data_IF_502315154615
#
_entry.id   IF_502315154615
#
_cell.length_a   1.000
_cell.length_b   1.000
_cell.length_c   1.000
_cell.angle_alpha   90.00
_cell.angle_beta   90.00
_cell.angle_gamma   90.00
#
_symmetry.space_group_name_H-M   'P 1'
#
loop_
_entity.id
_entity.type
_entity.pdbx_description
1 polymer ?
#
# COMPACT_ATOMS: atom_id res chain seq x y z
N UNK A 1 -10.52 -36.72 -22.25
CA UNK A 1 -10.09 -35.18 -21.42
C UNK A 1 -11.39 -34.85 -20.73
N UNK A 2 -11.51 -34.95 -19.42
CA UNK A 2 -12.40 -34.54 -18.52
C UNK A 2 -12.18 -32.57 -19.01
N UNK A 3 -13.11 -31.85 -19.28
CA UNK A 3 -13.02 -30.34 -19.33
C UNK A 3 -13.14 -29.91 -18.05
N UNK A 4 -11.92 -29.30 -17.59
CA UNK A 4 -12.30 -29.03 -15.95
C UNK A 4 -12.59 -27.46 -15.92
N UNK A 5 -14.09 -27.22 -15.22
CA UNK A 5 -14.93 -26.25 -15.79
C UNK A 5 -13.73 -25.76 -14.47
N UNK A 6 -12.97 -24.37 -14.93
CA UNK A 6 -12.11 -22.92 -14.05
C UNK A 6 -12.99 -22.31 -14.03
N UNK A 7 -12.73 -21.71 -12.51
CA UNK A 7 -14.19 -21.09 -11.30
C UNK A 7 -12.98 -20.04 -11.45
N UNK A 8 -13.44 -18.72 -11.44
CA UNK A 8 -12.19 -17.59 -10.58
C UNK A 8 -12.74 -16.85 -9.70
N UNK A 9 -11.56 -16.44 -9.04
CA UNK A 9 -11.63 -15.38 -7.47
C UNK A 9 -10.91 -14.27 -8.51
N UNK A 10 -11.76 -13.10 -8.63
CA UNK A 10 -11.04 -11.89 -9.05
C UNK A 10 -11.23 -10.57 -7.86
N UNK A 11 -10.17 -10.48 -7.05
CA UNK A 11 -9.86 -9.27 -6.14
C UNK A 11 -9.73 -7.83 -7.05
N UNK A 12 -10.30 -6.90 -7.21
CA UNK A 12 -10.94 -5.78 -7.27
C UNK A 12 -10.28 -4.40 -6.78
N UNK A 13 -9.92 -3.55 -6.70
CA UNK A 13 -9.16 -1.97 -5.68
C UNK A 13 -11.24 -1.26 -5.43
N UNK A 14 -11.09 -0.77 -4.45
CA UNK A 14 -12.58 -0.06 -3.71
C UNK A 14 -12.62 0.99 -4.47
N UNK A 15 -12.06 1.45 -5.94
CA UNK A 15 -12.69 2.79 -6.81
C UNK A 15 -13.17 1.76 -8.31
N UNK A 16 -13.04 0.60 -8.58
CA UNK A 16 -13.45 -0.01 -9.61
C UNK A 16 -15.21 -0.42 -9.37
N UNK A 17 -15.74 0.05 -10.60
CA UNK A 17 -17.07 0.50 -10.77
C UNK A 17 -17.72 -1.33 -11.14
N UNK A 18 -19.25 -1.09 -10.73
CA UNK A 18 -19.76 -2.77 -10.94
C UNK A 18 -19.46 -2.55 -12.51
N UNK A 19 -19.94 -1.74 -13.29
CA UNK A 19 -19.49 -2.06 -15.00
C UNK A 19 -18.19 -2.45 -15.03
N UNK A 20 -17.43 -2.11 -14.65
CA UNK A 20 -16.19 -2.70 -15.04
C UNK A 20 -15.70 -4.10 -14.84
N UNK A 21 -16.23 -4.18 -13.78
CA UNK A 21 -16.70 -5.46 -13.02
C UNK A 21 -17.23 -6.34 -14.18
N UNK A 22 -18.13 -6.39 -14.38
CA UNK A 22 -19.58 -6.96 -15.62
C UNK A 22 -18.44 -7.04 -16.68
N UNK A 23 -17.95 -6.17 -17.36
CA UNK A 23 -17.24 -5.90 -18.20
C UNK A 23 -16.23 -6.73 -18.68
N UNK A 24 -15.04 -6.89 -17.65
CA UNK A 24 -14.14 -8.19 -17.29
C UNK A 24 -14.86 -9.26 -16.76
N UNK A 25 -15.68 -9.42 -16.38
CA UNK A 25 -16.63 -10.86 -16.12
C UNK A 25 -16.56 -11.77 -17.69
N UNK A 26 -17.07 -10.58 -18.76
CA UNK A 26 -17.70 -11.08 -20.17
C UNK A 26 -16.60 -11.35 -20.82
N UNK A 27 -15.66 -10.89 -20.79
CA UNK A 27 -14.08 -11.31 -21.01
C UNK A 27 -13.59 -12.25 -20.60
N UNK A 28 -13.71 -12.41 -19.31
CA UNK A 28 -12.85 -13.75 -18.77
C UNK A 28 -14.15 -15.03 -18.98
N UNK A 29 -15.24 -14.76 -19.38
CA UNK A 29 -15.80 -15.75 -19.41
C UNK A 29 -15.82 -16.52 -21.28
N UNK A 30 -15.70 -15.39 -22.11
CA UNK A 30 -14.81 -15.83 -23.37
C UNK A 30 -13.76 -16.09 -23.36
N UNK A 31 -12.83 -15.85 -22.78
CA UNK A 31 -11.61 -16.80 -22.11
C UNK A 31 -11.33 -18.76 -21.83
N UNK A 32 -13.33 -18.87 -21.55
CA UNK A 32 -13.06 -19.88 -21.31
C UNK A 32 -13.28 -20.09 -19.56
N UNK A 33 -13.69 -19.44 -18.72
CA UNK A 33 -13.59 -19.41 -17.53
C UNK A 33 -15.81 -19.48 -17.08
N UNK A 34 -15.23 -20.68 -16.45
CA UNK A 34 -16.54 -21.34 -16.12
C UNK A 34 -17.58 -20.15 -15.17
N UNK A 35 -16.77 -20.16 -14.33
CA UNK A 35 -17.67 -18.84 -13.11
C UNK A 35 -16.59 -18.09 -13.01
N UNK A 36 -16.87 -16.94 -12.39
CA UNK A 36 -16.02 -15.37 -12.02
C UNK A 36 -16.59 -14.59 -11.14
N UNK A 37 -16.16 -14.66 -10.12
CA UNK A 37 -16.42 -13.91 -8.40
C UNK A 37 -15.34 -12.99 -8.61
N UNK A 38 -16.11 -11.61 -8.15
CA UNK A 38 -15.33 -10.79 -7.99
C UNK A 38 -15.55 -9.94 -6.41
N UNK A 39 -14.01 -9.55 -5.95
CA UNK A 39 -14.55 -9.07 -4.38
C UNK A 39 -13.45 -8.01 -4.03
N UNK A 40 -13.49 -7.17 -3.39
CA UNK A 40 -12.77 -6.10 -3.26
C UNK A 40 -11.75 -6.28 -2.66
N UNK A 41 -10.33 -6.08 -2.93
CA UNK A 41 -9.01 -5.67 -2.39
C UNK A 41 -8.99 -6.06 -0.48
N UNK A 42 -9.42 -5.25 0.23
CA UNK A 42 -9.78 -5.01 1.07
C UNK A 42 -9.90 -5.97 2.01
N UNK A 43 -11.27 -6.68 1.42
CA UNK A 43 -12.14 -7.76 2.08
C UNK A 43 -11.06 -8.92 2.12
N UNK A 44 -10.37 -9.49 0.79
CA UNK A 44 -9.23 -10.36 0.69
C UNK A 44 -8.30 -10.14 1.36
N UNK A 45 -7.83 -8.83 2.01
CA UNK A 45 -6.62 -8.76 2.56
C UNK A 45 -6.91 -9.01 3.89
N UNK A 46 -8.12 -8.62 4.76
CA UNK A 46 -8.77 -9.07 5.52
C UNK A 46 -8.64 -10.36 6.20
N UNK A 47 -9.53 -11.26 4.98
CA UNK A 47 -9.63 -12.89 5.12
C UNK A 47 -8.11 -13.44 5.38
N UNK A 48 -7.06 -12.98 4.26
CA UNK A 48 -5.77 -13.27 4.50
C UNK A 48 -5.14 -13.45 5.45
N UNK A 49 -5.78 -12.22 6.01
CA UNK A 49 -4.77 -11.75 7.51
C UNK A 49 -5.67 -12.42 8.83
N UNK A 50 -6.23 -13.27 8.33
CA UNK A 50 -7.01 -14.42 9.33
C UNK A 50 -7.85 -13.69 9.87
N UNK A 51 -8.78 -12.54 10.02
CA UNK A 51 -9.46 -12.08 10.50
C UNK A 51 -11.21 -12.29 10.93
N UNK A 52 -11.32 -12.70 11.50
CA UNK A 52 -12.64 -12.81 11.96
C UNK A 52 -13.92 -12.01 12.00
N UNK A 53 -14.18 -11.74 10.38
CA UNK A 53 -14.92 -10.51 10.10
C UNK A 53 -16.51 -10.32 11.10
N UNK A 54 -16.90 -11.34 10.95
CA UNK A 54 -18.10 -11.69 11.70
C UNK A 54 -18.30 -11.24 13.45
N UNK A 55 -17.77 -10.86 13.85
CA UNK A 55 -17.78 -10.53 15.34
C UNK A 55 -18.35 -9.44 15.45
N UNK A 56 -19.14 -9.36 16.58
CA UNK A 56 -19.71 -8.00 16.97
C UNK A 56 -19.00 -6.54 17.63
N UNK A 57 -17.81 -6.86 17.05
CA UNK A 57 -16.85 -5.74 17.36
C UNK A 57 -15.79 -5.23 15.95
N UNK A 58 -15.85 -3.54 16.45
CA UNK A 58 -14.97 -3.13 15.01
C UNK A 58 -13.95 -3.65 14.90
N UNK A 59 -13.36 -4.45 13.35
CA UNK A 59 -12.25 -4.77 13.21
C UNK A 59 -11.61 -3.70 12.13
N UNK A 60 -10.62 -3.18 12.17
CA UNK A 60 -9.83 -2.10 11.45
C UNK A 60 -8.95 -2.48 10.04
N UNK A 61 -8.76 -2.72 8.49
CA UNK A 61 -7.61 -3.05 7.89
C UNK A 61 -7.49 -2.13 6.94
N UNK A 62 -5.77 -2.56 7.20
CA UNK A 62 -5.05 -1.29 6.45
C UNK A 62 -4.57 -1.46 5.32
N UNK A 63 -4.66 -1.76 4.15
CA UNK A 63 -3.76 -2.17 3.20
C UNK A 63 -3.17 -0.72 2.73
N UNK A 64 -1.85 -0.88 2.25
CA UNK A 64 -0.87 -0.30 1.65
C UNK A 64 -0.43 -0.79 0.43
N UNK A 65 -0.89 -0.95 -0.75
CA UNK A 65 -0.40 -1.69 -1.58
C UNK A 65 0.32 -0.50 -2.58
N UNK A 66 0.72 -1.41 -3.92
CA UNK A 66 1.97 -0.76 -4.87
C UNK A 66 0.77 0.17 -5.73
N UNK A 67 -0.39 0.44 -5.76
CA UNK A 67 -1.07 1.29 -6.93
C UNK A 67 -2.11 1.74 -5.96
N UNK A 68 -3.02 0.97 -4.86
CA UNK A 68 -3.78 0.55 -3.85
C UNK A 68 -3.46 1.07 -2.54
N UNK A 69 -3.96 2.31 -2.06
CA UNK A 69 -4.43 2.63 -0.34
C UNK A 69 -5.53 2.70 0.24
N UNK A 70 -5.85 1.45 0.73
CA UNK A 70 -7.23 1.61 1.34
C UNK A 70 -7.46 1.29 2.74
N UNK A 71 -8.43 1.74 3.29
CA UNK A 71 -8.50 1.08 4.90
C UNK A 71 -10.24 0.66 5.04
N UNK A 72 -10.50 -0.03 5.74
CA UNK A 72 -12.00 -0.24 5.44
C UNK A 72 -12.13 -0.67 7.41
N UNK A 73 -13.47 -0.57 8.01
CA UNK A 73 -13.81 -1.59 9.20
C UNK A 73 -15.09 -2.07 8.49
N UNK A 74 -14.87 -3.12 9.79
CA UNK A 74 -16.07 -4.53 9.51
C UNK A 74 -16.20 -4.64 11.07
N UNK A 75 -17.74 -5.42 10.76
CA UNK A 75 -18.49 -5.16 11.83
C UNK A 75 -19.80 -6.23 11.63
N UNK A 76 -19.89 -7.46 12.62
CA UNK A 76 -20.75 -8.40 12.00
C UNK A 76 -21.00 -8.34 10.25
N UNK A 77 -20.20 -8.51 10.04
CA UNK A 77 -20.14 -9.54 8.38
C UNK A 77 -20.13 -8.20 7.41
N UNK A 78 -19.78 -6.73 8.13
CA UNK A 78 -20.54 -5.79 6.65
C UNK A 78 -19.13 -5.00 7.07
N UNK A 79 -19.17 -4.50 6.02
CA UNK A 79 -18.15 -3.61 5.82
C UNK A 79 -18.57 -2.19 5.52
N UNK A 80 -18.49 -1.58 7.09
CA UNK A 80 -19.36 -0.47 7.95
C UNK A 80 -18.54 0.92 7.29
N UNK A 81 -17.36 0.98 6.95
CA UNK A 81 -16.40 2.23 6.37
C UNK A 81 -15.16 2.20 5.79
N UNK A 82 -15.33 2.55 4.56
CA UNK A 82 -14.23 2.42 3.89
C UNK A 82 -13.79 3.67 3.66
N UNK A 83 -12.62 4.01 2.93
CA UNK A 83 -12.05 5.21 2.44
C UNK A 83 -10.59 4.77 1.46
N UNK A 84 -9.94 5.91 0.72
CA UNK A 84 -9.01 5.15 -0.09
C UNK A 84 -8.34 6.54 0.02
N UNK A 85 -6.71 6.33 0.49
CA UNK A 85 -5.29 7.29 -0.29
C UNK A 85 -5.17 7.25 -1.24
N UNK A 86 -4.33 8.14 -2.32
CA UNK A 86 -4.41 8.63 -3.25
C UNK A 86 -2.53 8.08 -3.07
N UNK A 87 -1.92 8.30 -1.91
CA UNK A 87 -0.37 7.66 -1.72
C UNK A 87 -0.18 6.40 -1.33
N UNK A 88 0.49 5.75 -2.61
CA UNK A 88 0.90 4.47 -2.74
C UNK A 88 2.40 3.93 -2.90
N UNK A 89 2.60 2.68 -2.96
CA UNK A 89 4.00 2.37 -3.62
C UNK A 89 4.46 2.77 -4.86
N UNK A 90 3.57 3.42 -5.57
CA UNK A 90 3.68 3.99 -7.04
C UNK A 90 4.09 5.50 -6.59
N UNK A 91 3.45 5.49 -5.70
CA UNK A 91 3.77 7.68 -5.42
C UNK A 91 5.24 7.22 -4.61
N UNK A 92 5.63 6.49 -3.60
CA UNK A 92 7.04 6.58 -3.80
C UNK A 92 7.75 6.42 -4.54
N UNK A 93 7.50 5.45 -5.61
CA UNK A 93 8.58 4.96 -6.43
C UNK A 93 8.94 6.83 -7.25
N UNK A 94 8.09 7.19 -7.69
CA UNK A 94 7.51 8.82 -8.29
C UNK A 94 8.21 9.52 -7.64
N UNK A 95 8.27 9.92 -6.40
CA UNK A 95 9.03 10.91 -5.19
C UNK A 95 10.20 10.42 -5.52
N UNK A 96 10.72 9.38 -5.29
CA UNK A 96 12.24 8.85 -5.07
C UNK A 96 13.13 8.98 -6.97
N UNK A 97 12.59 8.95 -7.78
CA UNK A 97 12.68 9.09 -8.82
C UNK A 97 12.88 10.59 -9.22
N UNK A 98 11.84 11.41 -8.84
CA UNK A 98 11.65 13.27 -9.07
C UNK A 98 13.59 13.76 -8.60
N UNK A 99 13.18 12.94 -6.86
CA UNK A 99 13.98 13.04 -6.08
C UNK A 99 15.58 13.24 -6.71
N UNK A 100 15.80 12.24 -7.59
CA UNK A 100 17.02 11.21 -8.01
C UNK A 100 17.44 12.75 -9.23
N UNK A 101 16.28 12.73 -9.79
CA UNK A 101 16.33 13.82 -11.07
C UNK A 101 16.69 15.41 -10.96
N UNK A 102 16.14 15.80 -9.73
CA UNK A 102 16.43 16.91 -9.50
C UNK A 102 17.63 16.99 -8.34
N UNK A 103 18.47 15.97 -8.00
CA UNK A 103 19.23 16.10 -6.95
C UNK A 103 20.45 15.69 -7.32
N UNK A 104 20.65 14.87 -8.51
CA UNK A 104 21.61 14.01 -8.93
C UNK A 104 21.73 14.31 -10.35
N UNK A 105 21.15 15.23 -11.28
CA UNK A 105 20.65 15.15 -12.09
C UNK A 105 20.71 13.76 -13.57
N UNK A 106 20.16 12.44 -12.82
CA UNK A 106 20.09 11.08 -13.20
C UNK A 106 18.83 10.99 -13.75
N UNK A 107 18.63 9.58 -14.69
CA UNK A 107 17.66 8.95 -15.02
C UNK A 107 17.73 7.66 -14.71
N UNK A 108 16.83 6.78 -13.66
CA UNK A 108 17.21 5.43 -13.48
C UNK A 108 15.95 4.63 -13.80
N UNK A 109 16.20 3.17 -14.24
CA UNK A 109 14.98 3.04 -14.23
C UNK A 109 13.65 2.28 -13.34
N UNK A 110 12.84 2.31 -13.37
CA UNK A 110 11.81 1.56 -12.81
C UNK A 110 12.50 0.34 -11.67
N UNK A 111 12.86 -0.23 -12.63
CA UNK A 111 13.30 -1.48 -11.40
C UNK A 111 14.45 -1.36 -10.44
N UNK A 112 15.19 0.02 -11.31
CA UNK A 112 16.20 0.47 -9.64
C UNK A 112 15.56 0.78 -8.68
N UNK A 113 14.73 2.06 -9.54
CA UNK A 113 13.95 2.84 -8.30
C UNK A 113 13.35 1.31 -6.93
N UNK A 114 12.56 0.70 -7.52
CA UNK A 114 12.10 -0.58 -6.72
C UNK A 114 13.06 -1.27 -6.24
N UNK A 115 14.19 -1.25 -6.32
CA UNK A 115 15.58 -1.96 -5.56
C UNK A 115 15.79 -1.03 -4.52
N UNK A 116 15.99 0.63 -4.33
CA UNK A 116 16.08 1.65 -4.05
C UNK A 116 15.08 1.54 -2.48
N UNK A 117 13.84 1.63 -3.07
CA UNK A 117 12.52 1.89 -2.32
C UNK A 117 13.28 0.29 -1.34
N UNK A 118 13.69 -1.41 -1.62
CA UNK A 118 13.20 -2.22 -1.15
C UNK A 118 14.35 -2.29 0.36
N UNK A 119 15.63 -1.94 -0.47
CA UNK A 119 17.01 -1.78 0.06
C UNK A 119 17.30 -0.61 1.19
N UNK A 120 16.97 0.93 0.65
CA UNK A 120 16.85 1.28 1.56
C UNK A 120 15.73 2.06 2.41
N UNK A 121 14.38 1.71 1.72
CA UNK A 121 13.28 2.57 2.44
C UNK A 121 13.77 2.31 4.31
N UNK A 122 13.04 3.83 4.42
CA UNK A 122 13.01 4.24 5.71
C UNK A 122 12.24 5.01 6.44
N UNK A 123 11.86 4.69 7.35
CA UNK A 123 11.14 6.07 7.78
C UNK A 123 11.85 7.12 9.10
N UNK A 124 12.42 6.49 9.82
CA UNK A 124 13.62 7.11 10.49
C UNK A 124 14.84 6.74 10.74
N UNK A 125 15.06 8.29 10.66
CA UNK A 125 17.05 8.51 11.01
C UNK A 125 17.50 7.41 11.47
N UNK A 126 18.54 7.48 10.49
CA UNK A 126 19.87 5.99 11.70
C UNK A 126 20.73 7.22 11.68
N UNK A 127 21.56 6.70 13.01
CA UNK A 127 22.61 7.07 13.57
C UNK A 127 24.30 6.49 12.35
N UNK A 128 23.72 5.46 11.51
CA UNK A 128 24.79 4.66 10.94
C UNK A 128 24.24 4.30 9.66
N UNK A 129 23.38 5.12 8.23
CA UNK A 129 22.49 4.82 7.37
C UNK A 129 23.29 3.98 6.16
N UNK A 130 22.90 3.20 5.77
CA UNK A 130 23.04 2.09 4.65
C UNK A 130 23.32 3.04 3.45
N UNK A 131 24.11 2.68 2.99
CA UNK A 131 24.64 3.38 2.00
C UNK A 131 24.24 2.55 0.18
N UNK A 132 23.86 2.88 -0.54
CA UNK A 132 24.16 1.84 -2.38
C UNK A 132 24.57 3.18 -3.21
N UNK A 133 25.18 2.55 -3.81
CA UNK A 133 25.61 3.19 -5.15
C UNK A 133 24.76 2.92 -6.36
N UNK A 134 24.09 3.60 -7.03
CA UNK A 134 23.43 3.43 -8.52
C UNK A 134 23.69 3.97 -9.49
N UNK A 135 23.54 3.57 -10.94
CA UNK A 135 23.85 3.99 -11.43
C UNK A 135 22.49 4.30 -12.33
N UNK A 136 22.76 5.77 -13.15
CA UNK A 136 21.78 6.44 -14.15
C UNK A 136 22.38 6.96 -15.16
N UNK A 137 21.50 7.57 -16.33
CA UNK A 137 21.64 7.77 -17.17
C UNK A 137 21.72 9.56 -16.70
N UNK A 138 23.09 10.33 -17.12
CA UNK A 138 22.81 11.85 -16.74
C UNK A 138 22.02 12.28 -18.14
N UNK A 139 21.29 13.29 -17.63
CA UNK A 139 20.24 14.03 -18.36
C UNK A 139 20.85 14.59 -19.59
N UNK A 140 22.07 15.33 -18.71
CA UNK A 140 22.36 16.46 -19.93
C UNK A 140 23.10 15.87 -21.16
N UNK A 141 24.16 15.17 -20.30
CA UNK A 141 25.18 14.40 -21.04
C UNK A 141 25.38 13.26 -21.84
N UNK A 142 23.91 12.54 -21.48
CA UNK A 142 23.36 11.29 -21.37
C UNK A 142 24.34 9.55 -21.78
N UNK A 143 25.37 10.11 -20.71
CA UNK A 143 26.23 9.34 -20.57
C UNK A 143 26.43 8.50 -18.76
N UNK A 144 26.74 7.47 -18.48
CA UNK A 144 25.76 6.67 -17.11
C UNK A 144 26.93 7.46 -16.35
N UNK A 145 26.28 7.55 -15.58
CA UNK A 145 26.61 8.00 -14.01
C UNK A 145 26.58 7.80 -12.42
N UNK A 146 27.55 7.34 -11.58
CA UNK A 146 27.02 6.67 -10.80
C UNK A 146 27.15 7.44 -9.45
N UNK A 147 25.98 7.59 -8.38
CA UNK A 147 25.94 8.15 -7.61
C UNK A 147 25.52 7.27 -5.91
N UNK A 148 26.54 7.96 -5.11
CA UNK A 148 26.05 7.03 -3.75
C UNK A 148 24.81 7.89 -3.26
N UNK A 149 24.10 6.81 -2.20
CA UNK A 149 22.88 7.32 -1.77
C UNK A 149 22.88 6.80 -0.38
N UNK A 150 22.07 7.12 0.68
CA UNK A 150 21.86 6.18 1.64
C UNK A 150 20.70 6.53 2.48
N UNK A 151 20.16 5.84 3.50
CA UNK A 151 18.73 5.54 4.03
C UNK A 151 18.21 7.54 4.05
N UNK A 152 19.03 8.22 5.18
CA UNK A 152 18.71 8.96 6.18
C UNK A 152 18.00 10.30 4.76
N UNK A 153 18.73 10.12 3.27
CA UNK A 153 18.24 11.08 2.30
C UNK A 153 16.96 10.35 1.89
N UNK A 154 16.99 9.14 1.71
CA UNK A 154 15.37 8.30 1.85
C UNK A 154 14.59 8.73 2.47
N UNK A 155 14.71 8.81 4.08
CA UNK A 155 13.59 9.18 4.88
C UNK A 155 12.91 10.59 4.87
N UNK A 156 13.99 11.65 4.40
CA UNK A 156 13.99 12.73 3.57
C UNK A 156 12.82 12.73 2.66
N UNK A 157 12.97 12.15 1.61
CA UNK A 157 11.86 11.72 0.28
C UNK A 157 10.80 11.46 0.73
N UNK A 158 10.80 10.37 1.57
CA UNK A 158 9.09 9.42 2.26
C UNK A 158 8.82 10.32 3.32
N UNK A 159 9.26 10.98 4.00
CA UNK A 159 8.56 11.83 5.11
C UNK A 159 7.37 12.34 4.72
N UNK A 160 7.41 13.34 3.79
CA UNK A 160 5.73 14.12 3.15
C UNK A 160 5.03 12.65 3.39
N UNK A 161 5.32 11.53 2.28
CA UNK A 161 4.19 10.38 1.88
C UNK A 161 3.59 9.90 3.50
N UNK A 162 4.54 9.41 4.30
CA UNK A 162 4.36 8.80 5.59
C UNK A 162 3.74 9.67 6.19
N UNK A 163 3.35 11.34 6.23
CA UNK A 163 2.92 12.08 7.17
C UNK A 163 1.59 12.12 6.60
N UNK A 164 1.23 12.25 4.99
CA UNK A 164 -0.13 12.31 4.27
C UNK A 164 -0.99 10.91 5.16
N UNK A 165 0.10 9.62 4.51
CA UNK A 165 -0.86 8.28 5.52
C UNK A 165 -1.29 8.27 6.99
N UNK A 166 -0.23 9.28 8.02
CA UNK A 166 -0.56 9.44 9.36
C UNK A 166 -1.81 10.43 9.31
N UNK A 167 -1.93 11.58 8.63
CA UNK A 167 -3.06 12.21 8.37
C UNK A 167 -4.33 11.54 8.39
N UNK A 168 -4.47 10.81 6.92
CA UNK A 168 -5.59 10.23 6.44
C UNK A 168 -6.01 8.78 7.32
N UNK A 169 -5.00 8.00 8.10
CA UNK A 169 -5.21 7.44 8.99
C UNK A 169 -6.68 8.04 10.28
N UNK A 170 -5.70 8.82 10.88
CA UNK A 170 -5.93 9.85 11.56
C UNK A 170 -7.79 10.57 11.68
N UNK A 171 -7.38 10.72 10.11
CA UNK A 171 -9.35 11.34 10.01
C UNK A 171 -9.98 10.60 9.67
N UNK A 172 -9.82 9.14 8.95
CA UNK A 172 -10.45 7.79 9.10
C UNK A 172 -11.00 7.71 10.24
N UNK A 173 -10.20 7.53 11.64
CA UNK A 173 -10.52 7.13 12.70
C UNK A 173 -11.65 8.25 13.58
N UNK A 174 -11.33 9.55 13.64
CA UNK A 174 -11.78 10.37 14.16
C UNK A 174 -13.47 10.60 13.55
N UNK A 175 -13.46 9.80 12.36
CA UNK A 175 -15.15 10.22 11.72
C UNK A 175 -15.95 8.97 11.76
N UNK A 176 -15.12 7.67 13.03
CA UNK A 176 -16.04 6.40 13.31
C UNK A 176 -16.55 7.09 14.37
N UNK A 177 -17.92 6.41 15.00
CA UNK A 177 -18.65 6.42 16.16
C UNK A 177 -17.89 5.99 17.14
N UNK A 178 -18.12 6.86 18.55
CA UNK A 178 -16.81 6.40 19.61
C UNK A 178 -16.89 5.23 19.81
N UNK A 179 -17.77 4.47 20.08
CA UNK A 179 -17.76 2.52 20.33
C UNK A 179 -16.78 2.02 18.96
N UNK A 180 -16.77 2.12 18.20
CA UNK A 180 -15.52 1.88 16.69
C UNK A 180 -14.40 2.10 17.33
N UNK A 181 -14.38 3.38 17.54
CA UNK A 181 -13.49 3.70 17.80
C UNK A 181 -12.24 3.73 19.08
N UNK A 182 -13.19 2.90 20.02
CA UNK A 182 -12.57 2.08 21.05
C UNK A 182 -12.74 1.09 20.88
N UNK A 183 -13.24 0.23 20.09
CA UNK A 183 -12.83 -0.69 19.69
C UNK A 183 -11.94 -1.09 18.89
N UNK A 184 -11.37 -0.21 17.82
CA UNK A 184 -10.23 -0.23 17.22
C UNK A 184 -8.86 0.25 18.30
N UNK A 185 -9.10 1.16 18.90
CA UNK A 185 -8.10 1.29 19.90
C UNK A 185 -7.38 0.18 20.93
N UNK A 186 -7.99 -0.56 20.84
CA UNK A 186 -8.30 -2.23 21.50
C UNK A 186 -7.92 -2.99 20.89
N UNK A 187 -8.34 -3.35 19.68
CA UNK A 187 -8.05 -4.71 18.93
C UNK A 187 -6.56 -3.99 17.69
N UNK A 188 -6.47 -2.49 17.66
CA UNK A 188 -5.41 -2.46 16.82
C UNK A 188 -5.40 -2.41 15.26
N UNK A 189 -4.71 -1.68 13.81
CA UNK A 189 -5.63 -2.21 12.69
C UNK A 189 -4.23 -3.25 12.40
N UNK A 190 -5.24 -4.07 11.50
CA UNK A 190 -4.60 -5.24 10.68
C UNK A 190 -4.05 -4.55 9.66
N UNK A 191 -2.52 -4.47 9.30
CA UNK A 191 -1.84 -3.88 8.58
C UNK A 191 -1.60 -4.77 7.43
N UNK A 192 -1.56 -4.93 6.01
CA UNK A 192 -1.43 -5.67 4.89
C UNK A 192 -0.38 -4.31 3.70
N UNK A 193 -0.53 -5.08 2.71
CA UNK A 193 0.21 -4.49 1.51
C UNK A 193 2.20 -4.28 1.30
N UNK A 194 2.49 -4.59 0.41
CA UNK A 194 4.17 -4.09 0.32
C UNK A 194 4.62 -2.95 1.33
N UNK A 195 4.37 -1.60 0.92
CA UNK A 195 4.63 -0.40 1.51
C UNK A 195 4.79 -0.91 3.32
N UNK A 196 3.90 -1.57 3.76
CA UNK A 196 4.07 -1.91 5.03
C UNK A 196 5.49 -2.36 5.17
N UNK A 197 6.27 -3.09 4.37
CA UNK A 197 7.39 -3.42 4.77
C UNK A 197 8.84 -2.58 4.60
N UNK A 198 8.16 -1.35 4.72
CA UNK A 198 9.40 -0.08 4.59
C UNK A 198 9.75 -0.23 6.44
N UNK A 199 10.90 -0.39 6.63
CA UNK A 199 11.25 -0.48 7.87
C UNK A 199 10.89 0.83 8.29
N UNK A 200 10.49 0.15 9.76
CA UNK A 200 10.41 1.65 10.73
C UNK A 200 8.71 2.09 10.50
N UNK A 201 7.75 1.63 9.82
CA UNK A 201 6.74 2.32 9.24
C UNK A 201 5.81 1.81 10.49
N UNK A 202 5.75 0.27 10.66
CA UNK A 202 4.45 -0.29 11.23
C UNK A 202 4.76 0.82 13.30
N UNK A 203 6.17 0.59 13.14
CA UNK A 203 6.20 1.26 14.79
C UNK A 203 5.94 3.27 14.74
N UNK A 204 6.84 3.01 13.88
CA UNK A 204 6.21 4.96 12.94
C UNK A 204 4.38 5.10 13.26
N UNK A 205 3.80 4.07 12.74
CA UNK A 205 2.47 4.00 12.55
C UNK A 205 1.58 3.77 14.19
N UNK A 206 1.80 2.90 14.88
CA UNK A 206 1.48 2.58 15.86
C UNK A 206 1.80 3.80 17.28
N UNK A 207 3.16 4.37 17.18
CA UNK A 207 3.44 6.24 17.89
C UNK A 207 2.73 6.74 17.97
N UNK A 208 1.88 6.87 16.33
CA UNK A 208 1.47 8.40 16.30
C UNK A 208 0.11 8.17 15.83
N UNK A 209 -0.33 7.55 15.41
CA UNK A 209 -2.55 6.74 15.42
C UNK A 209 -2.71 6.49 17.25
N UNK A 210 -1.54 5.66 18.15
CA UNK A 210 -1.83 5.60 19.14
C UNK A 210 -2.76 4.27 19.44
N UNK A 211 -2.51 3.36 18.52
CA UNK A 211 -3.42 2.05 18.73
C UNK A 211 -2.06 1.30 17.85
N UNK A 212 -2.48 -0.32 18.27
CA UNK A 212 -1.32 -1.57 17.95
C UNK A 212 -1.67 -1.53 16.62
N UNK A 213 -0.65 -1.83 15.54
CA UNK A 213 -0.36 -1.90 14.30
C UNK A 213 -0.06 -3.38 14.41
#
# INVERSE_FOLDING_TARGET
KMFQKTTLLVSYPTNFSEESCEILKEHLEELGAYRVYFEQEIWIAAIGAKLDLFLPVASCVLNIGSANCDIALFLNGKMEKKARCNVSGITINMALKNWLTNSYNINVSNKQIEKIKRKLGQVNIQQNPRSLEIVGMDKNSHVLKAVIINENQIVGVLAPLVQQWTNWILHFLSSLPITMQQDVKTRGIICCGGSMLLNGLPTYLQNTVSCPI
#
